data_IF_242713179511
#
_entry.id   IF_242713179511
#
_cell.length_a   1.000
_cell.length_b   1.000
_cell.length_c   1.000
_cell.angle_alpha   90.00
_cell.angle_beta   90.00
_cell.angle_gamma   90.00
#
_symmetry.space_group_name_H-M   'P 1'
#
loop_
_entity.id
_entity.type
_entity.pdbx_description
1 polymer ?
#
# COMPACT_ATOMS: atom_id res chain seq x y z
N UNK A 1 -14.16 -14.02 16.52
CA UNK A 1 -14.71 -14.16 15.08
C UNK A 1 -14.78 -15.54 14.36
N UNK A 2 -15.69 -15.93 14.04
CA UNK A 2 -15.41 -17.90 13.56
C UNK A 2 -15.03 -17.64 11.84
N UNK A 3 -13.82 -18.85 12.29
CA UNK A 3 -13.08 -19.24 10.69
C UNK A 3 -13.53 -18.85 9.74
N UNK A 4 -15.15 -19.74 9.42
CA UNK A 4 -15.53 -19.08 7.99
C UNK A 4 -16.06 -17.80 7.78
N UNK A 5 -16.10 -17.03 8.77
CA UNK A 5 -16.27 -15.40 8.56
C UNK A 5 -15.20 -14.57 8.00
N UNK A 6 -14.09 -15.35 8.64
CA UNK A 6 -12.62 -14.70 8.56
C UNK A 6 -12.06 -15.47 7.38
N UNK A 7 -12.41 -16.40 6.99
CA UNK A 7 -11.74 -17.00 5.43
C UNK A 7 -12.57 -16.14 4.75
N UNK A 8 -13.95 -15.68 4.56
CA UNK A 8 -14.74 -15.10 3.57
C UNK A 8 -14.27 -13.42 3.54
N UNK A 9 -13.72 -13.09 4.66
CA UNK A 9 -13.35 -11.81 4.92
C UNK A 9 -12.03 -11.25 4.30
N UNK A 10 -11.08 -12.17 4.15
CA UNK A 10 -9.77 -12.96 3.95
C UNK A 10 -10.09 -13.09 2.09
N UNK A 11 -10.71 -13.44 2.06
CA UNK A 11 -10.85 -13.97 0.46
C UNK A 11 -11.83 -12.10 -0.14
N UNK A 12 -12.61 -11.42 0.54
CA UNK A 12 -13.07 -9.74 0.14
C UNK A 12 -11.95 -9.28 0.26
N UNK A 13 -10.77 -9.15 1.18
CA UNK A 13 -9.99 -8.22 1.16
C UNK A 13 -8.63 -8.45 0.25
N UNK A 14 -8.73 -9.79 -0.70
CA UNK A 14 -7.73 -10.04 -1.22
C UNK A 14 -8.12 -9.31 -2.79
N UNK A 15 -9.21 -9.57 -3.27
CA UNK A 15 -9.87 -8.79 -3.90
C UNK A 15 -9.97 -7.32 -3.71
N UNK A 16 -9.80 -6.65 -2.92
CA UNK A 16 -9.49 -5.33 -2.76
C UNK A 16 -8.47 -4.78 -3.02
N UNK A 17 -7.08 -5.44 -2.86
CA UNK A 17 -6.28 -5.66 -2.57
C UNK A 17 -5.51 -5.53 -3.52
N UNK A 18 -5.87 -6.84 -4.79
CA UNK A 18 -5.69 -6.67 -6.14
C UNK A 18 -6.27 -5.48 -6.66
N UNK A 19 -7.32 -4.60 -6.60
CA UNK A 19 -7.74 -3.57 -7.19
C UNK A 19 -7.22 -2.28 -6.98
N UNK A 20 -6.73 -1.66 -5.37
CA UNK A 20 -5.50 -1.38 -5.14
C UNK A 20 -4.51 -1.19 -5.77
N UNK A 21 -3.52 -2.25 -6.13
CA UNK A 21 -2.49 -2.20 -6.62
C UNK A 21 -2.76 -2.15 -8.02
N UNK A 22 -3.89 -2.55 -9.09
CA UNK A 22 -4.41 -2.20 -10.25
C UNK A 22 -4.69 -0.81 -10.86
N UNK A 23 -5.20 -0.08 -9.94
CA UNK A 23 -5.39 1.22 -9.97
C UNK A 23 -4.22 2.06 -9.58
N UNK A 24 -3.33 2.00 -8.58
CA UNK A 24 -1.69 2.31 -8.12
C UNK A 24 -0.80 2.04 -10.02
N UNK A 25 -1.12 0.86 -10.30
CA UNK A 25 0.18 0.71 -11.81
C UNK A 25 -0.76 1.81 -12.59
N UNK A 26 -2.06 1.75 -12.27
CA UNK A 26 -2.75 2.61 -13.69
C UNK A 26 -1.58 4.46 -13.34
N UNK A 27 -2.18 5.02 -12.22
CA UNK A 27 -1.64 6.20 -11.65
C UNK A 27 -0.71 6.56 -12.17
N UNK A 28 0.37 5.69 -11.21
CA UNK A 28 1.92 6.30 -10.73
C UNK A 28 2.59 5.11 -11.89
N UNK A 29 2.33 4.29 -12.32
CA UNK A 29 3.69 3.34 -13.05
C UNK A 29 3.15 4.44 -14.91
N UNK A 30 1.96 5.05 -14.95
CA UNK A 30 1.72 5.78 -16.28
C UNK A 30 1.18 3.87 -17.18
N UNK A 31 1.95 4.27 -18.15
CA UNK A 31 2.13 2.88 -19.50
C UNK A 31 3.15 1.68 -19.03
N UNK A 32 3.53 2.05 -18.09
CA UNK A 32 4.76 0.96 -17.92
C UNK A 32 3.92 0.30 -17.23
N UNK A 33 4.67 -1.30 -17.97
CA UNK A 33 4.50 -2.63 -17.48
C UNK A 33 5.26 -3.28 -16.24
N UNK A 34 6.01 -2.36 -15.58
CA UNK A 34 6.83 -2.50 -14.59
C UNK A 34 6.45 -2.24 -13.40
N UNK A 35 6.44 -3.10 -12.62
CA UNK A 35 5.50 -2.57 -11.18
C UNK A 35 6.15 -1.51 -10.06
N UNK A 36 7.33 -1.66 -10.18
CA UNK A 36 8.14 -0.73 -9.74
C UNK A 36 8.63 1.06 -10.41
N UNK A 37 7.85 0.74 -11.19
CA UNK A 37 8.17 2.06 -12.12
C UNK A 37 8.31 3.23 -11.80
N UNK A 38 7.54 3.69 -11.01
CA UNK A 38 7.45 5.02 -9.87
C UNK A 38 8.49 5.02 -9.19
N UNK A 39 8.79 3.93 -8.28
CA UNK A 39 10.08 3.73 -6.89
C UNK A 39 11.08 3.86 -7.72
N UNK A 40 11.23 3.57 -8.69
CA UNK A 40 12.57 3.38 -10.02
C UNK A 40 13.30 4.79 -10.24
N UNK A 41 11.59 5.92 -11.06
CA UNK A 41 12.02 7.10 -10.72
C UNK A 41 12.09 8.01 -9.82
N UNK A 42 11.61 7.96 -8.67
CA UNK A 42 11.53 8.56 -7.89
C UNK A 42 12.92 8.23 -6.88
N UNK A 43 13.31 6.92 -7.08
CA UNK A 43 14.81 6.66 -6.46
C UNK A 43 16.03 7.40 -6.99
N UNK A 44 15.87 7.70 -8.84
CA UNK A 44 16.40 8.49 -9.67
C UNK A 44 16.32 9.83 -9.09
N UNK A 45 15.80 10.21 -8.82
CA UNK A 45 15.03 11.91 -8.21
C UNK A 45 16.14 12.10 -6.83
N UNK A 46 15.57 11.05 -6.17
CA UNK A 46 16.56 11.08 -4.67
C UNK A 46 17.71 11.05 -4.21
N UNK A 47 18.50 10.23 -5.67
CA UNK A 47 20.02 9.47 -5.54
C UNK A 47 19.61 8.29 -4.62
N UNK A 48 19.16 7.34 -4.32
CA UNK A 48 18.24 6.68 -3.18
C UNK A 48 18.48 5.11 -4.38
N UNK A 49 17.60 4.48 -3.56
CA UNK A 49 17.67 2.75 -3.83
C UNK A 49 16.20 2.93 -4.22
N UNK A 50 15.62 1.72 -5.11
CA UNK A 50 13.76 2.08 -5.51
C UNK A 50 13.17 0.92 -3.65
N UNK A 51 14.08 0.09 -2.96
CA UNK A 51 13.58 -0.38 -2.21
C UNK A 51 13.43 0.76 -1.24
N UNK A 52 14.18 1.45 -0.79
CA UNK A 52 14.44 2.64 0.22
C UNK A 52 13.23 3.56 -0.09
N UNK A 53 12.83 3.86 -1.12
CA UNK A 53 11.58 4.75 -1.23
C UNK A 53 10.47 3.71 -0.85
N UNK A 54 10.55 2.29 -1.61
CA UNK A 54 9.06 1.57 -1.12
C UNK A 54 9.08 1.49 0.56
N UNK A 55 9.82 1.28 1.42
CA UNK A 55 10.39 1.60 2.18
C UNK A 55 9.70 3.10 3.38
N UNK A 56 10.50 3.80 2.68
CA UNK A 56 9.56 5.30 2.91
C UNK A 56 8.06 4.92 3.18
N UNK A 57 7.81 4.69 2.01
CA UNK A 57 6.43 4.56 1.56
C UNK A 57 5.16 4.08 2.30
N UNK A 58 5.88 2.76 3.05
CA UNK A 58 5.40 1.76 3.76
C UNK A 58 5.14 1.97 5.31
N UNK A 59 6.19 2.36 5.78
CA UNK A 59 6.80 3.04 7.18
C UNK A 59 5.65 4.66 6.85
N UNK A 60 5.38 5.33 6.17
CA UNK A 60 4.33 6.40 6.05
C UNK A 60 2.84 6.02 6.63
N UNK A 61 2.09 4.81 5.64
CA UNK A 61 0.97 3.98 6.47
C UNK A 61 0.80 3.20 7.48
N UNK A 62 2.31 3.04 8.32
CA UNK A 62 2.36 2.41 9.13
C UNK A 62 2.02 2.92 10.44
N UNK A 63 2.70 4.07 10.28
CA UNK A 63 2.27 5.61 10.88
C UNK A 63 1.21 5.79 10.93
N UNK A 64 0.46 6.21 10.31
CA UNK A 64 -1.32 6.03 9.54
C UNK A 64 -1.60 4.95 10.73
N UNK A 65 -1.30 3.94 10.37
CA UNK A 65 -2.53 2.84 11.49
C UNK A 65 -2.04 2.72 12.54
N UNK A 66 -0.39 3.06 12.95
CA UNK A 66 -0.47 3.17 14.63
C UNK A 66 -1.58 4.56 15.11
N UNK A 67 -1.26 5.69 14.55
CA UNK A 67 -2.11 6.39 14.96
C UNK A 67 -3.64 6.63 14.95
N UNK A 68 -4.30 5.46 14.10
CA UNK A 68 -5.26 5.20 14.48
C UNK A 68 -5.33 4.39 15.65
N UNK A 69 -4.64 3.23 15.79
CA UNK A 69 -5.02 2.16 16.81
C UNK A 69 -4.84 3.07 18.00
N UNK A 70 -3.93 3.96 18.09
CA UNK A 70 -4.01 4.76 19.51
C UNK A 70 -4.88 5.60 19.61
N UNK A 71 -5.73 5.64 18.55
CA UNK A 71 -7.28 6.54 19.04
C UNK A 71 -7.38 7.71 18.06
N UNK A 72 -6.79 8.10 17.07
CA UNK A 72 -6.70 9.33 16.62
C UNK A 72 -6.97 9.33 15.16
N UNK A 73 -8.12 10.11 14.61
CA UNK A 73 -8.93 9.69 13.49
C UNK A 73 -8.20 10.02 12.66
N UNK A 74 -8.12 9.22 11.45
CA UNK A 74 -8.10 10.19 9.40
C UNK A 74 -8.36 11.34 9.41
N UNK A 75 -7.61 12.27 8.67
CA UNK A 75 -7.66 13.78 8.36
C UNK A 75 -8.14 13.28 6.88
N UNK A 76 -7.14 12.37 6.12
CA UNK A 76 -6.92 13.04 4.73
C UNK A 76 -7.24 11.65 4.00
N UNK A 77 -6.74 10.43 4.71
CA UNK A 77 -6.81 9.12 4.06
C UNK A 77 -7.14 8.07 5.00
N UNK A 78 -8.28 7.30 4.43
CA UNK A 78 -8.93 6.18 5.53
C UNK A 78 -7.60 4.98 5.64
N UNK A 79 -8.02 4.48 7.20
CA UNK A 79 -7.02 3.25 7.69
C UNK A 79 -7.17 2.28 6.79
N UNK A 80 -8.35 1.65 6.33
CA UNK A 80 -8.97 0.76 5.32
C UNK A 80 -7.72 1.00 3.96
N UNK A 81 -7.95 2.09 3.26
CA UNK A 81 -7.05 2.65 2.30
C UNK A 81 -5.31 2.31 2.67
N UNK A 82 -5.21 2.88 3.60
CA UNK A 82 -3.82 2.58 4.87
C UNK A 82 -3.55 1.37 4.70
N UNK A 83 -4.23 0.91 5.12
CA UNK A 83 -4.01 -1.31 5.34
C UNK A 83 -3.80 -1.94 3.99
N UNK A 84 -4.52 -1.36 3.15
CA UNK A 84 -4.41 -1.67 1.75
C UNK A 84 -2.91 -1.68 0.80
N UNK A 85 -2.73 -0.02 1.27
CA UNK A 85 -1.55 0.15 0.45
C UNK A 85 -0.29 -0.52 0.95
N UNK A 86 0.00 -0.83 2.79
CA UNK A 86 0.65 -1.70 3.37
C UNK A 86 0.76 -2.94 2.50
N UNK A 87 -0.25 -3.69 2.64
CA UNK A 87 0.17 -4.73 2.11
C UNK A 87 0.64 -5.01 0.66
N UNK A 88 -0.28 -3.96 0.29
CA UNK A 88 0.73 -4.14 -1.89
C UNK A 88 1.96 -4.08 -1.74
N UNK A 89 2.45 -2.65 -0.67
CA UNK A 89 4.14 -2.48 -0.37
C UNK A 89 4.92 -3.72 -0.17
N UNK A 90 4.33 -3.99 0.76
CA UNK A 90 4.87 -5.40 1.63
C UNK A 90 5.18 -6.58 -0.06
N UNK A 91 3.96 -7.08 -0.28
CA UNK A 91 4.25 -7.67 -1.98
C UNK A 91 5.34 -6.92 -2.83
N UNK A 92 5.44 -6.20 -3.06
CA UNK A 92 6.96 -5.30 -3.44
C UNK A 92 7.87 -5.55 -2.93
N UNK A 93 8.02 -5.39 -1.56
CA UNK A 93 9.30 -5.45 -1.11
C UNK A 93 10.04 -6.55 -1.15
#
# INVERSE_FOLDING_TARGET
MKKIHFDAYFDHMLEQVKETRDAGQKEYAHTEENVFANFVRISESLDSKPNKVLMTYLLKHIDGINAWVKGHDSQREDVSGRIKDSIVYLFLL
#
